data_IF_117232282216
#
_entry.id   IF_117232282216
#
_cell.length_a   1.000
_cell.length_b   1.000
_cell.length_c   1.000
_cell.angle_alpha   90.00
_cell.angle_beta   90.00
_cell.angle_gamma   90.00
#
_symmetry.space_group_name_H-M   'P 1'
#
loop_
_entity.id
_entity.type
_entity.pdbx_description
1 polymer ?
#
# COMPACT_ATOMS: atom_id res chain seq x y z
N UNK A 1 12.29 -59.48 -14.70
CA UNK A 1 13.79 -58.76 -14.46
C UNK A 1 13.59 -57.64 -15.06
N UNK A 2 12.19 -56.47 -14.27
CA UNK A 2 12.21 -55.43 -14.66
C UNK A 2 12.45 -54.55 -13.47
N UNK A 3 13.35 -53.28 -13.84
CA UNK A 3 14.45 -52.81 -13.03
C UNK A 3 13.41 -52.15 -12.11
N UNK A 4 13.92 -51.69 -10.59
CA UNK A 4 13.16 -50.98 -9.81
C UNK A 4 13.68 -49.16 -10.10
N UNK A 5 13.09 -48.39 -10.44
CA UNK A 5 13.47 -47.16 -10.39
C UNK A 5 12.31 -46.45 -9.28
N UNK A 6 13.01 -46.18 -7.84
CA UNK A 6 11.83 -45.36 -7.08
C UNK A 6 11.55 -44.25 -7.95
N UNK A 7 10.82 -43.46 -8.08
CA UNK A 7 10.34 -42.29 -8.74
C UNK A 7 10.55 -41.60 -7.24
N UNK A 8 11.82 -40.74 -7.49
CA UNK A 8 12.09 -39.84 -6.31
C UNK A 8 10.87 -38.84 -5.73
N UNK A 9 10.85 -38.15 -4.87
CA UNK A 9 10.66 -37.19 -4.09
C UNK A 9 10.18 -35.91 -4.88
N UNK A 10 9.86 -35.88 -6.13
CA UNK A 10 9.86 -34.44 -7.05
C UNK A 10 8.91 -33.38 -6.92
N UNK A 11 8.08 -34.06 -5.68
CA UNK A 11 7.17 -32.74 -4.93
C UNK A 11 8.10 -31.97 -3.95
N UNK A 12 9.12 -32.44 -3.37
CA UNK A 12 9.57 -31.76 -2.30
C UNK A 12 10.53 -30.86 -2.34
N UNK A 13 11.54 -30.44 -3.31
CA UNK A 13 12.30 -29.50 -3.86
C UNK A 13 11.97 -28.51 -4.24
N UNK A 14 11.39 -28.67 -5.37
CA UNK A 14 10.74 -27.45 -6.14
C UNK A 14 9.56 -26.71 -5.36
N UNK A 15 8.87 -27.78 -4.23
CA UNK A 15 7.80 -26.86 -3.81
C UNK A 15 8.75 -25.93 -2.45
N UNK A 16 9.88 -26.05 -1.95
CA UNK A 16 10.70 -25.65 -1.39
C UNK A 16 11.18 -24.11 -1.69
N UNK A 17 11.91 -24.80 -2.79
CA UNK A 17 12.39 -23.54 -3.63
C UNK A 17 10.95 -22.62 -4.33
N UNK A 18 9.42 -22.85 -4.72
CA UNK A 18 8.74 -21.99 -5.03
C UNK A 18 8.22 -20.97 -3.76
N UNK A 19 7.89 -21.73 -2.25
CA UNK A 19 7.48 -21.36 -0.97
C UNK A 19 8.86 -20.30 -0.73
N UNK A 20 10.18 -20.71 -1.18
CA UNK A 20 10.99 -19.66 -0.84
C UNK A 20 11.21 -17.71 -2.02
N UNK A 21 10.31 -18.91 -2.95
CA UNK A 21 10.58 -17.57 -4.35
C UNK A 21 9.15 -16.90 -3.53
N UNK A 22 8.07 -17.18 -3.38
CA UNK A 22 6.83 -16.61 -2.40
C UNK A 22 6.97 -15.71 -1.50
N UNK A 23 8.15 -16.20 -0.54
CA UNK A 23 7.90 -15.54 0.75
C UNK A 23 9.28 -14.24 0.38
N UNK A 24 10.14 -14.27 -0.78
CA UNK A 24 11.07 -13.44 -0.84
C UNK A 24 10.26 -12.09 -1.73
N UNK A 25 9.36 -12.87 -2.51
CA UNK A 25 8.71 -11.92 -3.20
C UNK A 25 7.72 -11.49 -2.69
N UNK A 26 7.55 -11.33 -1.69
CA UNK A 26 6.22 -10.74 -0.40
C UNK A 26 6.40 -9.18 -0.71
N UNK A 27 5.49 -8.28 -1.83
CA UNK A 27 5.52 -6.89 -1.71
C UNK A 27 4.79 -6.63 -0.70
N UNK A 28 5.20 -5.72 0.20
CA UNK A 28 4.58 -5.18 1.38
C UNK A 28 4.03 -3.61 0.88
N UNK A 29 3.07 -3.45 1.81
CA UNK A 29 2.29 -2.18 1.13
C UNK A 29 2.74 -1.53 2.17
N UNK A 30 3.69 0.07 2.42
CA UNK A 30 4.20 0.86 3.70
C UNK A 30 3.31 1.94 3.35
N UNK A 31 2.52 2.40 4.29
CA UNK A 31 1.52 3.52 4.65
C UNK A 31 1.94 4.18 5.77
N UNK A 32 1.88 5.98 5.99
CA UNK A 32 1.88 6.96 6.32
C UNK A 32 1.02 7.44 6.78
N UNK A 33 0.55 8.49 7.40
CA UNK A 33 -0.79 9.62 7.19
C UNK A 33 0.00 10.75 7.62
N UNK A 34 0.12 11.79 6.89
CA UNK A 34 0.33 13.05 7.07
C UNK A 34 -0.74 14.17 7.30
N UNK A 35 -0.59 14.88 8.51
CA UNK A 35 -1.65 16.13 8.50
C UNK A 35 -1.19 16.91 8.71
N UNK A 36 -2.16 17.97 8.22
CA UNK A 36 -1.57 19.31 7.61
C UNK A 36 -2.84 20.15 8.45
N UNK A 37 -2.80 21.49 9.23
CA UNK A 37 -3.31 22.69 9.09
C UNK A 37 -4.25 23.18 8.10
N UNK A 38 -5.26 23.59 7.92
CA UNK A 38 -6.20 23.53 6.86
C UNK A 38 -6.39 22.46 5.62
N UNK A 39 -6.93 23.26 4.30
CA UNK A 39 -7.48 22.23 3.38
C UNK A 39 -6.60 21.46 2.73
N UNK A 40 -5.40 21.17 2.83
CA UNK A 40 -4.54 20.29 2.15
C UNK A 40 -3.37 20.14 3.09
N UNK A 41 -3.22 18.72 2.70
CA UNK A 41 -1.91 17.79 2.96
C UNK A 41 -1.36 16.80 1.47
N UNK A 42 -0.19 16.60 1.66
CA UNK A 42 0.63 16.38 0.62
C UNK A 42 0.87 14.95 1.13
N UNK A 43 1.07 14.02 0.16
CA UNK A 43 2.39 13.20 0.21
C UNK A 43 3.57 13.11 -0.14
N UNK A 44 4.61 13.06 0.79
CA UNK A 44 5.78 12.99 -0.12
C UNK A 44 6.27 12.50 -1.07
N UNK A 45 7.28 12.61 -1.69
CA UNK A 45 7.48 12.07 -3.18
C UNK A 45 7.68 10.16 -3.06
N UNK A 46 7.17 9.85 -4.27
CA UNK A 46 7.53 8.38 -4.01
C UNK A 46 6.43 7.32 -3.40
N UNK A 47 5.49 8.68 -2.55
CA UNK A 47 4.00 7.89 -2.38
C UNK A 47 2.80 8.51 -3.38
N UNK A 48 1.61 7.38 -3.20
CA UNK A 48 0.71 8.13 -3.49
C UNK A 48 0.06 8.33 -2.80
N UNK A 49 -1.45 9.32 -2.51
CA UNK A 49 -2.57 9.39 -1.99
C UNK A 49 -3.49 8.09 -2.15
N UNK A 50 -4.16 7.59 -1.10
CA UNK A 50 -5.19 6.32 -0.90
C UNK A 50 -6.26 7.30 -0.18
N UNK A 51 -6.16 7.78 0.31
CA UNK A 51 -7.29 8.33 1.17
C UNK A 51 -7.22 9.84 1.85
N UNK A 52 -8.17 10.29 2.03
CA UNK A 52 -8.05 11.77 2.69
C UNK A 52 -8.83 11.70 3.80
N UNK A 53 -8.74 12.34 4.63
CA UNK A 53 -9.89 12.70 6.25
C UNK A 53 -9.71 14.31 6.42
N UNK A 54 -10.91 14.97 6.63
CA UNK A 54 -10.77 16.60 7.09
C UNK A 54 -11.53 16.77 8.47
N UNK A 55 -10.65 17.65 9.32
CA UNK A 55 -11.50 18.07 10.32
C UNK A 55 -13.08 18.25 10.19
N UNK A 56 -13.67 18.99 11.12
CA UNK A 56 -15.15 18.78 11.34
C UNK A 56 -16.22 18.28 10.77
N UNK A 57 -15.53 16.68 11.13
CA UNK A 57 -15.98 15.38 10.09
C UNK A 57 -16.80 16.11 8.56
N UNK A 58 -15.97 16.88 8.28
CA UNK A 58 -16.13 17.16 6.41
C UNK A 58 -15.98 16.05 5.42
N UNK A 59 -16.70 15.42 5.02
CA UNK A 59 -16.71 13.64 4.10
C UNK A 59 -16.11 14.52 2.59
N UNK A 60 -16.48 16.02 2.31
CA UNK A 60 -16.16 16.34 0.83
C UNK A 60 -14.19 16.89 0.13
N UNK A 61 -14.66 15.99 0.00
CA UNK A 61 -12.18 15.88 -0.25
C UNK A 61 -12.69 15.58 -2.06
N UNK A 62 -11.49 16.09 -2.59
CA UNK A 62 -10.41 15.54 -3.59
C UNK A 62 -9.27 15.62 -3.30
N UNK A 63 -8.37 14.48 -4.32
CA UNK A 63 -7.01 14.30 -4.62
C UNK A 63 -6.45 15.19 -6.28
N UNK A 64 -5.46 16.65 -5.60
CA UNK A 64 -5.16 17.18 -6.61
C UNK A 64 -3.70 16.46 -6.95
N UNK A 65 -3.55 16.10 -8.55
CA UNK A 65 -2.22 15.84 -8.98
C UNK A 65 -1.83 14.57 -8.02
N UNK A 66 -2.53 14.28 -7.63
CA UNK A 66 -2.47 11.99 -7.29
C UNK A 66 -1.69 12.30 -5.82
N UNK A 67 -1.20 13.20 -5.70
CA UNK A 67 -0.09 13.34 -4.30
C UNK A 67 -0.84 14.36 -2.92
N UNK A 68 -1.81 15.33 -3.31
CA UNK A 68 -2.51 16.48 -2.42
C UNK A 68 -3.69 15.92 -2.31
N UNK A 69 -4.28 15.87 -1.10
CA UNK A 69 -5.42 15.40 -0.54
C UNK A 69 -6.28 17.68 -0.34
N UNK A 70 -7.36 18.01 -0.96
CA UNK A 70 -8.21 19.00 -0.70
C UNK A 70 -9.27 18.72 -0.11
N UNK A 71 -9.90 19.52 0.98
CA UNK A 71 -11.00 19.55 1.99
C UNK A 71 -11.58 20.19 1.33
N UNK A 72 -12.79 20.19 0.80
CA UNK A 72 -13.99 21.07 0.01
C UNK A 72 -14.65 22.05 1.11
N UNK A 73 -14.87 21.37 2.28
CA UNK A 73 -16.24 22.15 3.66
C UNK A 73 -15.81 23.74 3.24
N UNK A 74 -16.51 24.31 3.50
CA UNK A 74 -16.14 26.13 3.69
C UNK A 74 -15.20 26.22 4.94
N UNK A 75 -15.53 25.35 5.92
CA UNK A 75 -14.48 25.61 6.96
C UNK A 75 -13.64 24.09 7.46
N UNK A 76 -12.41 24.22 8.05
CA UNK A 76 -12.01 22.96 8.23
C UNK A 76 -11.12 23.10 9.08
N UNK A 77 -10.62 22.94 9.73
CA UNK A 77 -9.13 23.03 10.49
C UNK A 77 -7.87 22.10 10.35
N UNK A 78 -8.51 20.98 9.90
CA UNK A 78 -7.25 20.11 9.37
C UNK A 78 -7.55 19.19 8.14
N UNK A 79 -6.38 18.75 7.54
CA UNK A 79 -6.73 17.95 6.61
C UNK A 79 -5.32 17.02 6.70
N UNK A 80 -5.82 15.45 6.29
CA UNK A 80 -5.31 14.29 6.64
C UNK A 80 -4.99 13.35 5.47
N UNK A 81 -4.01 13.39 4.59
CA UNK A 81 -3.90 12.29 3.36
C UNK A 81 -3.17 11.11 4.14
N UNK A 82 -3.36 10.21 3.50
CA UNK A 82 -2.81 8.59 3.84
C UNK A 82 -2.54 8.69 2.61
N UNK A 83 -0.98 8.21 2.96
CA UNK A 83 0.19 8.15 1.85
C UNK A 83 0.73 6.56 1.88
N UNK A 84 0.57 6.04 0.72
CA UNK A 84 1.69 4.45 0.60
C UNK A 84 2.22 4.29 -0.42
N UNK A 85 3.30 3.59 -0.45
CA UNK A 85 4.16 2.42 -1.61
C UNK A 85 3.95 1.20 -1.50
N UNK A 86 4.42 0.74 -2.59
CA UNK A 86 5.54 -0.65 -2.44
C UNK A 86 6.38 -0.25 -1.38
N UNK A 87 6.68 -1.27 -1.26
CA UNK A 87 7.98 -1.63 0.13
C UNK A 87 8.73 -2.61 -0.14
#
# INVERSE_FOLDING_TARGET
MTLMIPGRTQCSLDLIVDNKIKDFLRIQISCISITMPGKLSSCPAGMAVTSCACGYGCGSWDVQLETRCHCQCSVVDWTTARCCRLA
#
